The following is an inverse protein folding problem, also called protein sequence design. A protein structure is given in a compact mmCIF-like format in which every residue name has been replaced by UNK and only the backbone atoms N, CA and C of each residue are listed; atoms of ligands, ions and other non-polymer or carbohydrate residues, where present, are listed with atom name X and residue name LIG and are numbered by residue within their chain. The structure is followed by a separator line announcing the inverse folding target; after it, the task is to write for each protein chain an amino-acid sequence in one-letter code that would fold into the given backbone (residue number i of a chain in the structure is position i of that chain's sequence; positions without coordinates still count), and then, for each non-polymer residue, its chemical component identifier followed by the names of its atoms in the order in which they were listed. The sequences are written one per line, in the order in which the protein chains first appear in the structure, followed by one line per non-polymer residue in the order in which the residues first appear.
data_IF_526337818856
#
_entry.id   IF_526337818856
#
_cell.length_a   1.000
_cell.length_b   1.000
_cell.length_c   1.000
_cell.angle_alpha   90.00
_cell.angle_beta   90.00
_cell.angle_gamma   90.00
#
_symmetry.space_group_name_H-M   'P 1'
#
loop_
_entity.id
_entity.type
_entity.pdbx_description
1 polymer ?
#
# COMPACT_ATOMS: atom_id res chain seq x y z
N UNK A 1 -26.00 27.51 36.88
CA UNK A 1 -24.98 25.99 36.96
C UNK A 1 -24.68 24.98 36.18
N UNK A 2 -23.94 24.91 34.89
CA UNK A 2 -24.42 23.92 33.93
C UNK A 2 -23.85 22.90 34.34
N UNK A 3 -24.55 21.38 34.32
CA UNK A 3 -24.30 20.21 34.61
C UNK A 3 -23.51 20.05 33.21
N UNK A 4 -22.32 19.66 33.74
CA UNK A 4 -21.23 18.67 32.70
C UNK A 4 -21.64 17.51 33.10
N UNK A 5 -22.26 16.69 32.22
CA UNK A 5 -22.53 15.12 32.44
C UNK A 5 -21.42 14.71 32.05
N UNK A 6 -20.35 14.20 33.04
CA UNK A 6 -19.84 13.49 33.13
C UNK A 6 -19.52 12.28 31.75
N UNK A 7 -19.35 12.71 30.62
CA UNK A 7 -18.84 11.46 29.49
C UNK A 7 -18.54 10.15 30.03
N UNK A 8 -18.63 9.32 30.97
CA UNK A 8 -17.91 7.99 31.88
C UNK A 8 -17.77 7.07 30.74
N UNK A 9 -16.37 6.85 30.29
CA UNK A 9 -15.95 5.81 29.57
C UNK A 9 -16.19 4.17 30.30
N UNK A 10 -17.46 3.73 29.85
CA UNK A 10 -17.72 2.33 30.07
C UNK A 10 -16.73 1.37 29.70
N UNK A 11 -16.90 0.21 30.39
CA UNK A 11 -16.21 -1.11 30.30
C UNK A 11 -16.44 -1.67 28.66
N UNK A 12 -17.61 -1.91 28.74
CA UNK A 12 -18.51 -2.29 27.47
C UNK A 12 -18.00 -1.45 26.01
N UNK A 13 -17.67 -0.33 25.94
CA UNK A 13 -16.66 0.05 25.02
C UNK A 13 -15.44 -0.64 24.61
N UNK A 14 -14.59 -0.99 25.47
CA UNK A 14 -13.39 -1.74 25.01
C UNK A 14 -13.62 -2.85 24.27
N UNK A 15 -13.96 -3.87 24.14
CA UNK A 15 -14.96 -4.58 23.47
C UNK A 15 -15.21 -4.25 21.72
N UNK A 16 -15.79 -3.21 21.69
CA UNK A 16 -16.82 -3.01 21.12
C UNK A 16 -15.38 -2.22 19.82
N UNK A 17 -14.64 -1.40 21.26
CA UNK A 17 -13.03 -0.70 20.07
C UNK A 17 -12.42 -1.85 19.61
N UNK A 18 -12.42 -2.97 20.26
CA UNK A 18 -11.36 -4.21 19.45
C UNK A 18 -12.08 -4.43 17.97
N UNK A 19 -13.50 -4.84 18.47
CA UNK A 19 -14.15 -4.57 17.04
C UNK A 19 -14.25 -3.87 15.77
N UNK A 20 -14.54 -2.29 15.71
CA UNK A 20 -13.91 -1.81 15.18
C UNK A 20 -12.84 -1.78 14.34
N UNK A 21 -11.80 -2.12 15.76
CA UNK A 21 -10.21 -2.19 14.69
C UNK A 21 -10.13 -3.69 14.13
N UNK A 22 -10.59 -4.69 13.77
CA UNK A 22 -10.68 -5.64 13.21
C UNK A 22 -11.68 -5.31 12.06
N UNK A 23 -12.65 -4.51 11.90
CA UNK A 23 -13.51 -3.88 10.38
C UNK A 23 -12.67 -3.17 9.94
N UNK A 24 -11.93 -2.38 10.82
CA UNK A 24 -11.03 -1.18 9.85
C UNK A 24 -9.48 -1.85 9.48
N UNK A 25 -8.88 -2.93 9.94
CA UNK A 25 -8.37 -3.50 9.37
C UNK A 25 -8.61 -4.31 8.33
N UNK A 26 -9.71 -4.96 8.16
CA UNK A 26 -10.29 -5.57 7.27
C UNK A 26 -10.42 -4.73 5.92
N UNK A 27 -10.95 -3.30 6.09
CA UNK A 27 -10.76 -2.43 4.87
C UNK A 27 -9.77 -1.85 4.55
N UNK A 28 -9.05 -1.88 5.19
CA UNK A 28 -7.66 -1.22 5.11
C UNK A 28 -6.78 -2.23 4.25
N UNK A 29 -6.95 -4.01 4.92
CA UNK A 29 -6.48 -4.77 4.00
C UNK A 29 -7.01 -4.76 2.44
N UNK A 30 -8.68 -4.71 2.19
CA UNK A 30 -8.66 -4.28 0.91
C UNK A 30 -8.46 -3.64 0.25
N UNK A 31 -8.27 -2.38 0.83
CA UNK A 31 -7.54 -0.89 0.09
C UNK A 31 -6.73 -1.22 -0.11
N UNK A 32 -5.65 -1.96 0.59
CA UNK A 32 -3.95 -2.03 0.34
C UNK A 32 -3.91 -3.19 -0.98
N UNK A 33 -4.55 -4.26 -0.97
CA UNK A 33 -4.45 -4.96 -1.92
C UNK A 33 -5.20 -3.99 -3.57
N UNK A 34 -6.17 -3.19 -3.15
CA UNK A 34 -6.52 -2.67 -4.63
C UNK A 34 -5.20 -1.70 -5.15
N UNK A 35 -5.00 -0.86 -4.01
CA UNK A 35 -3.50 0.03 -4.29
C UNK A 35 -2.32 -0.47 -5.27
N UNK A 36 -2.12 -1.45 -3.86
CA UNK A 36 -0.96 -2.70 -4.51
C UNK A 36 -1.05 -3.38 -5.87
N UNK A 37 -2.10 -3.22 -6.55
CA UNK A 37 -2.41 -3.84 -7.76
C UNK A 37 -1.71 -2.95 -8.59
N UNK A 38 -2.38 -1.64 -8.40
CA UNK A 38 -2.18 -0.51 -9.49
C UNK A 38 -0.57 0.45 -9.09
N UNK A 39 -0.46 0.54 -7.85
CA UNK A 39 1.30 0.92 -7.93
C UNK A 39 2.19 -0.10 -7.08
N UNK A 40 1.70 -1.03 -6.54
CA UNK A 40 2.73 -2.27 -5.99
C UNK A 40 3.84 -2.81 -6.89
N UNK A 41 5.18 -2.89 -6.48
CA UNK A 41 5.96 -3.97 -7.07
C UNK A 41 6.35 -5.23 -6.51
N UNK A 42 6.03 -6.00 -6.99
CA UNK A 42 6.24 -7.58 -6.30
C UNK A 42 7.47 -7.64 -6.14
N UNK A 43 7.91 -8.05 -4.65
CA UNK A 43 8.96 -7.95 -4.14
C UNK A 43 8.58 -10.03 -3.91
N UNK A 44 10.12 -10.69 -3.60
CA UNK A 44 9.68 -11.61 -2.67
C UNK A 44 10.02 -10.72 -1.27
N UNK A 45 8.73 -11.97 -0.52
CA UNK A 45 8.87 -11.59 0.72
C UNK A 45 9.44 -12.60 2.01
N UNK A 46 9.95 -13.40 1.53
CA UNK A 46 10.19 -14.58 2.23
C UNK A 46 10.52 -15.99 1.31
N UNK A 47 11.90 -16.31 1.97
CA UNK A 47 12.49 -17.32 1.21
C UNK A 47 13.35 -18.05 2.21
N UNK A 48 13.46 -19.00 2.34
CA UNK A 48 14.02 -20.45 2.35
C UNK A 48 15.75 -20.84 1.56
N UNK A 49 16.69 -19.56 1.68
CA UNK A 49 17.74 -20.19 0.52
C UNK A 49 18.55 -21.02 0.84
N UNK A 50 18.35 -21.41 2.82
CA UNK A 50 18.85 -22.54 3.07
C UNK A 50 18.87 -24.24 2.68
N UNK A 51 17.20 -24.03 2.19
CA UNK A 51 16.74 -25.60 1.61
C UNK A 51 17.62 -25.81 0.49
N UNK A 52 17.23 -25.12 -0.47
CA UNK A 52 18.24 -24.92 -1.90
C UNK A 52 19.87 -25.46 -1.67
N UNK A 53 20.56 -25.26 -0.95
CA UNK A 53 21.61 -25.20 -0.23
C UNK A 53 22.17 -26.29 0.02
N UNK A 54 20.90 -27.14 0.62
CA UNK A 54 20.90 -28.50 1.34
C UNK A 54 20.34 -29.82 0.86
N UNK A 55 19.89 -29.48 -0.62
CA UNK A 55 19.54 -30.68 -1.95
C UNK A 55 18.08 -30.48 -1.50
N UNK A 56 17.48 -29.65 -0.52
CA UNK A 56 16.29 -29.68 -0.79
C UNK A 56 15.59 -28.87 -1.50
N UNK A 57 13.55 -28.69 -1.45
CA UNK A 57 13.35 -27.83 -2.20
C UNK A 57 12.81 -26.35 -1.30
N UNK A 58 13.65 -25.42 -2.31
CA UNK A 58 13.64 -24.24 -1.55
C UNK A 58 12.02 -23.52 -1.63
N UNK A 59 11.70 -22.65 -0.89
CA UNK A 59 10.00 -22.34 -0.71
C UNK A 59 10.39 -20.70 -0.97
N UNK A 60 9.71 -19.77 -1.88
CA UNK A 60 9.67 -18.33 -2.47
C UNK A 60 7.92 -18.01 -2.23
N UNK A 61 8.17 -17.14 -1.18
CA UNK A 61 6.45 -16.31 -0.97
C UNK A 61 6.70 -14.65 -1.79
N UNK A 62 6.55 -14.38 -3.40
CA UNK A 62 6.25 -13.17 -3.64
C UNK A 62 4.96 -12.78 -3.30
N UNK A 63 5.07 -11.23 -2.88
CA UNK A 63 3.67 -10.37 -2.25
C UNK A 63 4.11 -9.11 -3.32
N UNK A 64 2.77 -8.51 -3.51
CA UNK A 64 2.40 -6.95 -3.89
C UNK A 64 2.88 -6.30 -2.87
N UNK A 65 4.05 -5.80 -2.66
CA UNK A 65 4.04 -4.53 -1.23
C UNK A 65 3.77 -3.11 -2.05
N UNK A 66 3.44 -2.52 -1.02
CA UNK A 66 3.26 -0.93 -0.95
C UNK A 66 4.41 -0.15 -0.49
N UNK A 67 5.57 0.44 -0.81
CA UNK A 67 6.31 0.84 0.10
C UNK A 67 5.99 1.78 1.61
N UNK A 68 6.74 1.89 2.31
CA UNK A 68 6.34 2.30 3.52
C UNK A 68 5.40 3.39 3.37
N UNK A 69 6.17 4.55 3.00
CA UNK A 69 5.44 5.93 2.71
C UNK A 69 4.06 5.71 2.48
N UNK A 70 3.89 5.12 1.38
CA UNK A 70 2.73 4.75 0.72
C UNK A 70 1.80 4.00 1.89
N UNK A 71 1.61 3.17 2.54
CA UNK A 71 1.26 2.27 3.06
C UNK A 71 0.70 3.61 5.08
N UNK A 72 1.53 4.27 5.00
CA UNK A 72 1.18 5.15 6.08
C UNK A 72 0.47 6.29 5.44
N UNK A 73 0.80 6.95 4.33
CA UNK A 73 -0.19 7.89 3.44
C UNK A 73 -1.77 7.61 3.36
N UNK A 74 -1.78 5.76 3.14
CA UNK A 74 -3.08 4.83 3.14
C UNK A 74 -3.80 5.27 4.34
N UNK A 75 -2.77 4.88 5.44
CA UNK A 75 -3.29 5.23 6.40
C UNK A 75 -3.78 6.23 7.33
N UNK A 76 -2.97 7.63 7.22
CA UNK A 76 -3.66 8.66 7.77
C UNK A 76 -4.59 9.27 7.35
N UNK A 77 -4.57 9.06 5.71
CA UNK A 77 -5.67 9.32 5.00
C UNK A 77 -6.71 9.04 4.84
N UNK A 78 -7.01 7.58 5.32
CA UNK A 78 -8.51 6.66 5.64
C UNK A 78 -8.85 7.15 7.09
N UNK A 79 -7.93 7.04 8.08
CA UNK A 79 -8.57 7.70 9.46
C UNK A 79 -8.83 9.16 9.57
N UNK A 80 -7.96 9.93 8.88
CA UNK A 80 -7.84 11.36 9.47
C UNK A 80 -8.89 12.24 8.64
N UNK A 81 -9.14 11.26 7.29
CA UNK A 81 -10.77 12.01 6.54
C UNK A 81 -11.96 11.55 7.13
N UNK A 82 -12.28 10.14 7.23
CA UNK A 82 -13.24 9.97 8.34
C UNK A 82 -13.83 10.35 9.52
N UNK A 83 -12.64 10.20 10.36
CA UNK A 83 -12.99 10.98 11.50
C UNK A 83 -13.03 12.66 11.70
N UNK A 84 -12.44 13.32 10.62
CA UNK A 84 -12.62 14.77 10.16
C UNK A 84 -13.93 14.86 9.81
N UNK A 85 -14.64 14.22 8.80
CA UNK A 85 -15.83 14.38 8.26
C UNK A 85 -17.15 13.89 8.70
N UNK A 86 -16.93 12.57 9.67
CA UNK A 86 -18.13 11.57 9.50
C UNK A 86 -18.10 11.81 11.19
N UNK A 87 -16.85 11.80 11.91
CA UNK A 87 -16.44 12.19 13.52
C UNK A 87 -16.78 10.62 14.33
N UNK A 88 -16.06 9.60 13.07
CA UNK A 88 -16.15 8.18 13.23
C UNK A 88 -15.26 7.23 11.91
N UNK A 89 -14.63 6.62 12.09
CA UNK A 89 -14.19 5.71 10.57
C UNK A 89 -15.32 3.96 10.83
N UNK A 90 -15.77 3.79 9.90
CA UNK A 90 -16.42 2.61 9.33
C UNK A 90 -16.27 1.86 10.17
N UNK A 91 -15.72 1.10 10.69
CA UNK A 91 -15.17 0.11 11.67
C UNK A 91 -16.14 0.59 13.05
N UNK A 92 -15.66 2.51 13.42
CA UNK A 92 -16.31 2.72 14.97
C UNK A 92 -17.75 2.42 14.35
N UNK A 93 -17.82 2.91 13.35
CA UNK A 93 -19.44 3.70 13.09
C UNK A 93 -20.00 2.34 13.39
N UNK A 94 -19.86 0.86 12.03
CA UNK A 94 -20.36 -0.35 12.84
C UNK A 94 -20.62 -0.75 13.84
N UNK A 95 -19.71 -0.34 14.65
CA UNK A 95 -20.15 -0.56 16.20
C UNK A 95 -20.39 0.49 17.11
N UNK A 96 -21.16 1.12 16.53
CA UNK A 96 -21.76 2.59 17.18
C UNK A 96 -21.08 3.49 18.19
N UNK A 97 -19.59 3.64 17.73
CA UNK A 97 -18.77 4.56 18.17
C UNK A 97 -18.44 5.86 17.38
N UNK A 98 -18.37 6.60 18.10
CA UNK A 98 -17.52 7.99 18.19
C UNK A 98 -17.02 8.73 18.36
N UNK A 99 -16.14 9.63 17.68
CA UNK A 99 -14.63 10.75 18.12
C UNK A 99 -15.34 12.03 18.59
N UNK A 100 -15.27 12.22 19.78
CA UNK A 100 -15.21 13.74 19.75
C UNK A 100 -14.39 14.36 20.73
N UNK A 101 -14.13 16.09 21.03
CA UNK A 101 -13.41 16.55 21.74
C UNK A 101 -13.54 16.55 22.89
N UNK A 102 -12.63 17.13 24.14
CA UNK A 102 -12.98 16.81 25.31
C UNK A 102 -13.88 17.56 26.01
N UNK A 103 -14.77 18.64 24.85
CA UNK A 103 -16.44 19.42 24.95
C UNK A 103 -17.30 18.99 24.57
N UNK A 104 -17.37 17.56 23.97
CA UNK A 104 -18.27 16.66 23.61
C UNK A 104 -18.62 17.26 21.86
N UNK A 105 -17.97 18.27 21.34
CA UNK A 105 -18.24 18.75 20.05
C UNK A 105 -16.71 17.72 18.68
N UNK A 106 -17.28 18.25 17.80
CA UNK A 106 -16.64 17.64 16.36
C UNK A 106 -15.18 17.40 16.49
N UNK A 107 -14.45 16.89 16.94
CA UNK A 107 -13.04 17.15 15.89
C UNK A 107 -12.77 17.75 15.05
N UNK A 108 -11.71 18.62 14.94
CA UNK A 108 -10.81 19.80 13.79
C UNK A 108 -10.13 18.41 13.63
N UNK A 109 -9.99 19.11 12.05
CA UNK A 109 -8.89 18.65 11.28
C UNK A 109 -7.11 18.07 11.93
N UNK A 110 -6.91 19.39 12.46
CA UNK A 110 -5.65 19.40 13.07
C UNK A 110 -5.64 17.70 14.38
N UNK A 111 -6.76 18.19 14.96
CA UNK A 111 -6.71 17.30 15.96
C UNK A 111 -6.78 15.45 15.47
N UNK A 112 -7.61 15.52 14.44
CA UNK A 112 -7.95 14.14 13.48
C UNK A 112 -6.41 13.67 12.68
N UNK A 113 -5.82 14.61 12.37
CA UNK A 113 -4.31 14.70 11.64
C UNK A 113 -3.57 14.43 12.72
N UNK A 114 -2.73 14.55 14.39
CA UNK A 114 -2.12 14.76 15.03
C UNK A 114 -2.45 12.69 15.84
N UNK A 115 -3.45 12.90 16.10
CA UNK A 115 -3.78 11.09 16.87
C UNK A 115 -3.61 10.53 15.50
N UNK A 116 -3.97 10.37 14.31
CA UNK A 116 -3.25 9.10 13.17
C UNK A 116 -2.30 9.24 13.20
N UNK A 117 -1.66 10.08 12.97
CA UNK A 117 -0.10 10.37 12.90
C UNK A 117 0.71 9.28 13.96
N UNK A 118 0.13 9.84 14.96
CA UNK A 118 0.88 8.86 16.10
C UNK A 118 0.24 7.35 16.36
N UNK A 119 -0.96 6.92 15.53
CA UNK A 119 -1.20 5.72 15.69
C UNK A 119 -0.54 4.45 15.32
N UNK A 120 0.61 4.64 13.93
CA UNK A 120 1.56 3.46 14.04
C UNK A 120 2.60 3.36 15.27
N UNK A 121 2.78 4.38 15.62
CA UNK A 121 3.22 4.33 16.99
C UNK A 121 2.63 3.44 18.32
N UNK A 122 1.52 4.01 18.19
CA UNK A 122 0.25 3.14 19.14
C UNK A 122 0.38 1.79 18.68
N UNK A 123 0.54 1.14 17.50
CA UNK A 123 0.52 0.41 17.18
C UNK A 123 2.26 -0.84 17.29
N UNK A 124 3.07 -0.46 16.91
CA UNK A 124 3.98 -1.12 16.97
C UNK A 124 4.64 -1.73 18.24
N UNK A 125 4.82 -0.80 19.31
CA UNK A 125 4.39 -1.01 20.68
C UNK A 125 3.48 -1.66 21.60
N UNK A 126 2.07 -1.84 21.29
CA UNK A 126 1.13 -2.29 21.72
C UNK A 126 0.93 -1.17 22.71
N UNK A 127 1.86 -0.04 22.66
CA UNK A 127 1.46 1.10 23.71
C UNK A 127 0.34 1.91 23.98
N UNK A 128 -0.28 1.62 22.71
CA UNK A 128 -1.82 2.42 22.73
C UNK A 128 -2.84 1.06 23.55
N UNK A 129 -2.30 0.30 23.86
CA UNK A 129 -2.95 -0.82 24.78
C UNK A 129 -2.81 -0.65 26.43
N UNK A 130 -1.69 -0.59 26.50
CA UNK A 130 -1.27 0.08 27.43
C UNK A 130 -1.44 1.38 28.25
N UNK A 131 -0.98 2.26 27.54
CA UNK A 131 -1.53 3.43 27.85
C UNK A 131 -3.09 3.62 28.06
N UNK A 132 -4.26 2.77 26.93
CA UNK A 132 -5.42 2.70 27.50
C UNK A 132 -5.61 1.90 28.61
N UNK A 133 -5.16 1.14 28.83
CA UNK A 133 -5.00 0.54 30.05
C UNK A 133 -4.98 1.07 31.28
N UNK A 134 -3.93 2.37 31.78
CA UNK A 134 -3.47 2.78 32.87
C UNK A 134 -4.36 4.27 32.37
N UNK A 135 -4.53 4.73 31.87
CA UNK A 135 -5.49 6.27 31.54
C UNK A 135 -7.08 6.00 32.33
N UNK A 136 -7.67 6.71 32.94
CA UNK A 136 -9.16 6.69 33.47
C UNK A 136 -9.93 7.33 32.85
N UNK A 137 -9.14 8.08 31.43
CA UNK A 137 -10.44 7.94 30.05
C UNK A 137 -10.05 7.31 28.96
N UNK A 138 -9.60 6.05 29.33
CA UNK A 138 -9.15 5.33 28.41
C UNK A 138 -8.62 5.46 26.77
N UNK A 139 -7.49 6.28 26.92
CA UNK A 139 -7.23 7.07 25.67
C UNK A 139 -5.93 6.38 25.60
N UNK A 140 -6.11 6.67 24.12
CA UNK A 140 -4.56 6.24 23.47
C UNK A 140 -3.87 7.55 23.77
N UNK A 141 -2.41 7.19 23.39
CA UNK A 141 -1.22 8.31 23.28
C UNK A 141 -1.70 9.45 22.09
N UNK A 142 -1.84 9.04 21.50
CA UNK A 142 -2.49 10.50 20.05
C UNK A 142 -3.69 10.56 20.65
N UNK A 143 -4.97 9.96 21.29
CA UNK A 143 -6.23 10.63 21.98
C UNK A 143 -5.34 12.09 22.53
N UNK A 144 -4.83 11.34 23.70
CA UNK A 144 -4.26 12.08 24.53
C UNK A 144 -4.17 13.51 24.04
N UNK A 145 -2.94 13.31 23.27
CA UNK A 145 -2.21 14.64 22.58
C UNK A 145 -3.17 15.81 21.74
N UNK A 146 -4.35 15.01 21.04
CA UNK A 146 -4.99 15.42 20.64
C UNK A 146 -6.44 15.86 21.00
N UNK A 147 -6.29 16.07 22.41
CA UNK A 147 -7.35 16.24 23.14
C UNK A 147 -8.75 15.68 22.95
N UNK A 148 -8.99 14.31 22.45
CA UNK A 148 -10.33 13.81 21.85
C UNK A 148 -10.48 12.57 22.86
N UNK A 149 -11.82 11.92 22.76
CA UNK A 149 -12.15 10.77 23.27
C UNK A 149 -13.40 9.77 22.47
N UNK A 150 -13.42 8.63 23.19
CA UNK A 150 -13.76 7.90 22.09
C UNK A 150 -14.86 7.46 22.85
N UNK A 151 -16.51 7.67 22.66
CA UNK A 151 -17.83 7.53 23.02
C UNK A 151 -18.53 6.38 22.68
N UNK A 152 -19.58 6.36 23.13
CA UNK A 152 -20.86 5.51 22.43
C UNK A 152 -21.62 6.95 21.66
N UNK A 153 -22.16 6.67 20.87
CA UNK A 153 -22.57 7.04 19.54
C UNK A 153 -23.98 7.85 20.06
N UNK A 154 -25.01 6.80 21.08
CA UNK A 154 -25.84 7.21 21.59
C UNK A 154 -26.11 7.94 23.11
N UNK A 155 -24.42 8.65 23.22
CA UNK A 155 -24.07 9.16 24.31
C UNK A 155 -24.28 10.65 23.86
N UNK A 156 -24.01 10.62 22.57
CA UNK A 156 -23.78 12.33 21.95
C UNK A 156 -24.90 12.70 21.48
N UNK A 157 -25.24 14.51 22.07
CA UNK A 157 -26.56 14.64 21.65
C UNK A 157 -26.42 15.02 19.59
N UNK A 158 -27.82 13.85 19.51
CA UNK A 158 -28.23 14.38 18.15
C UNK A 158 -28.39 15.62 17.34
N UNK A 159 -27.44 16.60 17.15
CA UNK A 159 -27.21 17.81 16.34
C UNK A 159 -25.83 18.16 16.30
N UNK A 160 -24.79 17.52 16.50
CA UNK A 160 -23.50 17.63 16.45
C UNK A 160 -23.04 17.56 14.74
N UNK A 161 -23.97 16.87 14.29
CA UNK A 161 -23.64 16.68 13.08
C UNK A 161 -24.82 17.14 11.75
N UNK A 162 -25.03 18.29 11.60
CA UNK A 162 -25.88 18.76 10.34
C UNK A 162 -26.16 17.97 9.23
N UNK A 163 -26.87 17.40 8.73
CA UNK A 163 -27.46 16.13 7.63
C UNK A 163 -26.99 17.15 6.81
N UNK A 164 -27.16 18.15 6.26
CA UNK A 164 -26.55 19.14 5.17
C UNK A 164 -24.91 18.57 5.00
N UNK A 165 -24.39 18.91 6.32
CA UNK A 165 -22.81 18.29 5.55
C UNK A 165 -22.21 17.34 5.71
N UNK A 166 -23.09 16.50 6.61
CA UNK A 166 -23.14 14.70 6.07
C UNK A 166 -22.73 14.52 4.73
N UNK A 167 -23.96 15.35 4.17
CA UNK A 167 -24.85 15.18 2.53
C UNK A 167 -23.42 15.61 1.65
N UNK A 168 -22.74 16.37 2.00
CA UNK A 168 -21.41 17.49 1.63
C UNK A 168 -20.49 16.79 1.76
N UNK A 169 -20.04 15.95 2.79
CA UNK A 169 -18.63 15.64 2.89
C UNK A 169 -19.13 14.18 2.19
N UNK A 170 -20.18 13.66 1.82
CA UNK A 170 -20.30 12.14 0.97
C UNK A 170 -19.94 12.69 -0.38
N UNK A 171 -20.50 13.67 -1.02
CA UNK A 171 -20.20 14.15 -2.29
C UNK A 171 -18.49 14.22 -2.50
N UNK A 172 -18.01 15.11 -1.50
CA UNK A 172 -16.78 15.12 -1.32
C UNK A 172 -16.32 14.15 -1.42
N UNK A 173 -16.50 13.12 -0.64
CA UNK A 173 -15.45 11.46 -0.78
C UNK A 173 -15.84 10.92 -1.99
N UNK A 174 -16.82 11.34 -2.85
CA UNK A 174 -17.29 10.29 -3.96
C UNK A 174 -16.87 10.64 -4.87
N UNK A 175 -16.37 12.69 -4.93
CA UNK A 175 -15.68 13.18 -6.02
C UNK A 175 -13.96 12.71 -5.97
N UNK A 176 -13.62 13.05 -4.78
CA UNK A 176 -12.24 12.53 -4.37
C UNK A 176 -12.18 11.12 -4.88
N UNK A 177 -12.82 9.96 -4.83
CA UNK A 177 -12.91 8.64 -5.13
C UNK A 177 -13.05 8.42 -6.38
N UNK A 178 -13.85 9.19 -6.93
CA UNK A 178 -13.73 9.04 -8.86
C UNK A 178 -12.52 10.01 -9.35
N UNK A 179 -11.84 11.03 -8.68
CA UNK A 179 -10.66 11.92 -8.96
C UNK A 179 -9.64 10.65 -8.57
N UNK A 180 -9.66 9.88 -7.83
CA UNK A 180 -8.46 8.98 -7.15
C UNK A 180 -8.32 7.83 -8.18
N UNK A 181 -9.94 7.39 -8.65
CA UNK A 181 -9.48 6.17 -9.60
C UNK A 181 -9.29 6.46 -11.07
N UNK A 182 -9.52 7.84 -11.47
CA UNK A 182 -9.31 8.48 -12.90
C UNK A 182 -7.68 8.14 -12.95
N UNK A 183 -7.12 8.94 -11.59
CA UNK A 183 -5.67 9.00 -11.66
C UNK A 183 -5.11 7.53 -11.59
N UNK A 184 -5.64 6.58 -10.91
CA UNK A 184 -5.00 5.24 -10.62
C UNK A 184 -4.76 4.40 -12.18
N UNK A 185 -6.14 4.84 -13.16
CA UNK A 185 -6.12 4.47 -14.45
C UNK A 185 -5.58 5.41 -15.57
N UNK A 186 -5.51 6.53 -15.49
CA UNK A 186 -4.01 7.27 -15.85
C UNK A 186 -2.52 6.59 -15.43
N UNK A 187 -2.56 6.69 -14.38
CA UNK A 187 -0.97 5.74 -13.75
C UNK A 187 -0.75 4.54 -14.32
N UNK A 188 -1.72 3.96 -14.39
CA UNK A 188 -1.53 2.29 -14.70
C UNK A 188 -1.37 2.24 -15.94
N UNK A 189 -1.85 3.21 -16.66
CA UNK A 189 -1.82 3.25 -18.20
C UNK A 189 -0.02 3.79 -18.44
N UNK A 190 -0.10 4.87 -18.15
CA UNK A 190 1.38 5.90 -18.67
C UNK A 190 2.39 5.88 -17.75
N UNK A 191 2.38 5.31 -16.39
CA UNK A 191 3.42 5.12 -15.13
C UNK A 191 3.96 3.60 -14.76
N UNK A 192 2.93 2.82 -15.10
CA UNK A 192 3.27 1.26 -14.41
C UNK A 192 4.23 0.37 -15.92
N UNK A 193 4.36 0.60 -16.93
CA UNK A 193 5.35 0.23 -17.73
C UNK A 193 6.79 0.14 -17.27
N UNK A 194 8.00 1.17 -16.63
CA UNK A 194 8.99 0.77 -16.38
C UNK A 194 8.84 -0.31 -14.88
N UNK A 195 7.45 0.28 -14.24
CA UNK A 195 7.50 -0.38 -12.84
C UNK A 195 7.66 -1.93 -12.94
N UNK A 196 7.00 -2.79 -13.83
CA UNK A 196 6.82 -3.58 -14.08
C UNK A 196 8.47 -4.48 -14.95
N UNK A 197 8.83 -3.74 -15.61
CA UNK A 197 10.46 -3.91 -16.06
C UNK A 197 11.11 -4.31 -14.89
N UNK A 198 10.93 -3.07 -13.95
CA UNK A 198 11.92 -3.76 -12.89
C UNK A 198 11.63 -4.59 -11.92
N UNK A 199 10.45 -5.10 -12.23
CA UNK A 199 9.47 -6.81 -11.37
C UNK A 199 10.31 -7.26 -11.92
N UNK A 200 9.82 -7.29 -13.22
CA UNK A 200 10.67 -8.46 -13.77
C UNK A 200 12.05 -8.60 -13.85
N UNK A 201 13.16 -7.10 -13.81
CA UNK A 201 14.51 -7.56 -14.05
C UNK A 201 14.51 -8.06 -12.39
N UNK A 202 14.14 -7.54 -11.19
CA UNK A 202 13.81 -8.38 -9.55
C UNK A 202 13.47 -9.98 -9.66
N UNK A 203 12.99 -10.35 -10.32
CA UNK A 203 12.31 -11.71 -10.08
C UNK A 203 13.19 -12.51 -11.59
N UNK A 204 14.31 -12.10 -12.42
CA UNK A 204 14.86 -12.77 -13.14
C UNK A 204 13.91 -13.44 -14.55
N UNK A 205 12.83 -12.53 -14.40
CA UNK A 205 11.91 -12.97 -15.77
C UNK A 205 12.29 -11.92 -17.07
N UNK A 206 13.11 -10.64 -16.95
CA UNK A 206 13.64 -9.76 -17.85
C UNK A 206 13.64 -10.09 -19.33
N UNK A 207 14.02 -11.25 -20.05
CA UNK A 207 13.72 -11.39 -21.46
C UNK A 207 13.09 -12.17 -22.17
N UNK A 208 11.74 -12.77 -21.29
CA UNK A 208 10.32 -13.55 -22.36
C UNK A 208 11.00 -14.93 -22.65
N UNK A 209 12.35 -15.85 -21.84
CA UNK A 209 12.11 -16.87 -21.88
C UNK A 209 11.52 -17.75 -21.09
N UNK A 210 10.51 -18.64 -22.09
CA UNK A 210 9.34 -19.37 -21.49
C UNK A 210 9.89 -20.65 -21.70
N UNK A 211 10.74 -21.18 -19.65
CA UNK A 211 10.22 -22.44 -19.10
C UNK A 211 11.63 -21.24 -17.90
N UNK A 212 11.20 -21.19 -16.88
CA UNK A 212 11.79 -20.99 -15.17
C UNK A 212 11.91 -22.58 -15.06
N UNK A 213 12.91 -23.46 -15.54
CA UNK A 213 13.29 -24.84 -15.12
C UNK A 213 12.96 -24.67 -13.49
N UNK A 214 12.00 -26.03 -13.16
CA UNK A 214 11.57 -26.03 -11.74
C UNK A 214 12.62 -26.27 -10.43
N UNK A 215 14.01 -26.96 -11.44
CA UNK A 215 15.08 -26.63 -10.56
C UNK A 215 16.12 -25.40 -10.42
N UNK A 216 15.87 -24.56 -10.98
CA UNK A 216 16.58 -23.29 -10.84
C UNK A 216 15.91 -22.49 -9.77
N UNK A 217 14.92 -22.72 -8.88
CA UNK A 217 14.67 -22.12 -7.84
C UNK A 217 15.67 -21.78 -6.78
N UNK A 218 16.59 -20.76 -6.73
CA UNK A 218 17.15 -20.13 -5.58
C UNK A 218 18.88 -20.34 -5.78
N UNK A 219 19.16 -20.33 -7.14
CA UNK A 219 20.40 -19.87 -8.19
C UNK A 219 20.22 -18.32 -9.00
N UNK A 220 21.26 -17.53 -8.65
CA UNK A 220 21.31 -16.43 -9.32
C UNK A 220 21.30 -16.57 -10.62
N UNK A 221 20.05 -16.56 -11.43
CA UNK A 221 19.50 -16.72 -12.71
C UNK A 221 21.00 -15.73 -13.55
N UNK A 222 21.85 -16.59 -14.24
CA UNK A 222 22.64 -15.66 -15.24
C UNK A 222 22.18 -14.76 -16.31
N UNK A 223 20.71 -15.13 -16.24
CA UNK A 223 19.64 -13.97 -17.11
C UNK A 223 19.55 -12.90 -16.13
N UNK A 224 19.54 -12.80 -14.25
CA UNK A 224 19.71 -11.59 -13.61
C UNK A 224 20.60 -10.69 -14.20
N UNK A 225 19.87 -8.83 -14.89
CA UNK A 225 20.84 -8.33 -15.25
C UNK A 225 21.71 -7.29 -14.07
N UNK A 226 22.99 -7.16 -13.90
CA UNK A 226 23.90 -6.76 -12.48
C UNK A 226 23.42 -5.01 -12.84
N UNK A 227 23.48 -4.57 -13.94
CA UNK A 227 22.87 -3.24 -14.24
C UNK A 227 21.75 -3.32 -15.24
N UNK A 228 20.27 -2.27 -15.26
CA UNK A 228 20.00 -1.90 -16.78
C UNK A 228 19.79 -0.80 -16.58
N UNK A 229 19.78 0.03 -17.94
CA UNK A 229 19.25 1.66 -18.16
C UNK A 229 18.62 1.43 -19.19
N UNK A 230 17.29 2.18 -18.98
CA UNK A 230 16.15 2.14 -20.19
C UNK A 230 16.41 3.52 -20.66
N UNK A 231 16.52 3.34 -22.16
CA UNK A 231 16.30 4.85 -22.91
C UNK A 231 15.00 5.51 -22.63
N UNK A 232 15.16 6.56 -23.91
CA UNK A 232 13.58 7.06 -23.85
C UNK A 232 12.83 6.41 -24.97
N UNK A 233 11.14 5.98 -24.43
CA UNK A 233 10.18 5.42 -25.05
C UNK A 233 9.40 5.68 -26.13
N UNK A 234 9.34 4.64 -27.65
CA UNK A 234 8.90 5.47 -28.46
C UNK A 234 7.40 4.78 -28.32
N UNK A 235 6.27 5.63 -28.22
CA UNK A 235 4.92 4.83 -27.89
C UNK A 235 4.24 4.35 -29.41
N UNK A 236 3.47 3.47 -29.38
CA UNK A 236 2.81 2.76 -30.52
C UNK A 236 1.43 3.37 -29.78
N UNK A 237 0.40 2.68 -31.35
CA UNK A 237 -1.11 2.33 -30.75
C UNK A 237 -1.49 1.57 -29.64
N UNK A 238 -1.25 2.08 -28.24
CA UNK A 238 -1.43 0.57 -27.50
C UNK A 238 0.06 -0.41 -27.20
N UNK A 239 1.24 -0.04 -27.77
CA UNK A 239 2.38 -0.48 -27.41
C UNK A 239 3.27 0.43 -27.10
N UNK A 240 3.99 0.22 -26.47
CA UNK A 240 5.36 1.43 -25.82
C UNK A 240 6.85 0.42 -25.65
N UNK A 241 7.77 1.17 -26.27
CA UNK A 241 9.11 0.07 -26.71
C UNK A 241 10.06 0.94 -26.40
N UNK A 242 10.78 0.29 -25.37
CA UNK A 242 12.12 1.00 -24.35
C UNK A 242 12.80 0.67 -25.06
N UNK A 243 14.14 1.08 -25.86
CA UNK A 243 15.77 0.62 -25.87
C UNK A 243 16.00 0.29 -24.89
N UNK A 244 16.71 -0.95 -24.67
CA UNK A 244 16.83 -1.41 -23.10
C UNK A 244 18.30 -1.48 -23.54
N UNK A 245 19.57 -1.22 -22.21
CA UNK A 245 21.00 -1.73 -22.28
C UNK A 245 20.93 -2.03 -21.18
N UNK A 246 21.90 -3.98 -20.96
CA UNK A 246 22.00 -4.29 -19.47
C UNK A 246 23.32 -4.97 -19.47
N UNK A 247 23.68 -5.71 -18.53
CA UNK A 247 24.74 -6.59 -18.26
C UNK A 247 24.40 -7.83 -17.52
N UNK A 248 24.77 -8.80 -18.23
CA UNK A 248 24.56 -10.38 -17.76
C UNK A 248 25.82 -10.57 -16.55
N UNK A 249 25.09 -11.38 -15.68
CA UNK A 249 25.92 -11.55 -13.93
C UNK A 249 26.69 -13.14 -14.70
N UNK A 250 27.84 -12.61 -14.72
CA UNK A 250 28.85 -13.44 -15.13
C UNK A 250 29.64 -12.89 -16.20
N UNK A 251 28.86 -11.53 -16.84
CA UNK A 251 29.97 -11.36 -18.25
C UNK A 251 30.30 -9.94 -18.23
N UNK A 252 31.05 -9.05 -18.74
CA UNK A 252 31.26 -7.67 -19.33
C UNK A 252 30.89 -7.01 -20.02
N UNK A 253 30.54 -7.60 -21.32
CA UNK A 253 29.88 -7.57 -22.31
C UNK A 253 28.50 -6.38 -22.19
N UNK A 254 28.18 -5.68 -22.35
CA UNK A 254 26.99 -5.14 -22.30
C UNK A 254 26.01 -5.41 -23.76
N UNK A 255 25.00 -5.94 -23.46
CA UNK A 255 24.01 -5.82 -24.23
C UNK A 255 22.89 -5.07 -24.77
N UNK A 256 22.89 -4.58 -25.73
CA UNK A 256 22.06 -3.86 -26.08
C UNK A 256 20.48 -4.27 -27.05
N UNK A 257 19.15 -3.42 -27.06
CA UNK A 257 18.44 -4.23 -27.63
C UNK A 257 16.56 -3.37 -27.31
N UNK A 258 15.78 -3.92 -27.72
CA UNK A 258 14.48 -3.40 -27.65
C UNK A 258 13.12 -4.03 -27.33
N UNK A 259 12.65 -3.05 -26.15
CA UNK A 259 11.59 -4.09 -25.23
C UNK A 259 10.28 -3.44 -25.25
N UNK A 260 9.49 -4.46 -26.24
CA UNK A 260 8.02 -3.95 -26.44
C UNK A 260 7.09 -4.51 -25.86
N UNK A 261 6.38 -3.76 -24.61
CA UNK A 261 5.38 -4.00 -23.71
C UNK A 261 3.80 -3.82 -25.11
N UNK A 262 2.62 -4.02 -24.70
CA UNK A 262 1.41 -4.09 -24.70
C UNK A 262 0.41 -4.36 -23.98
N UNK A 263 -0.54 -2.90 -24.23
CA UNK A 263 -1.71 -2.77 -23.48
C UNK A 263 -2.95 -3.62 -23.82
N UNK A 264 -3.16 -4.44 -23.15
CA UNK A 264 -4.19 -5.33 -22.62
C UNK A 264 -5.68 -4.84 -22.55
N UNK A 265 -5.86 -4.53 -21.43
CA UNK A 265 -7.16 -4.01 -20.62
C UNK A 265 -6.76 -3.32 -19.60
N UNK A 266 -7.79 -2.72 -18.86
CA UNK A 266 -7.56 -2.23 -17.42
C UNK A 266 -7.04 -3.68 -16.28
N UNK A 267 -7.77 -4.62 -16.89
CA UNK A 267 -7.75 -5.74 -15.52
C UNK A 267 -6.54 -6.43 -15.92
N UNK A 268 -5.72 -6.18 -17.26
CA UNK A 268 -4.45 -7.34 -17.36
C UNK A 268 -3.30 -6.83 -17.78
N UNK A 269 -3.74 -5.29 -17.63
CA UNK A 269 -2.35 -4.07 -18.10
C UNK A 269 -1.20 -4.06 -18.71
N UNK A 270 -0.55 -3.95 -18.86
CA UNK A 270 1.03 -4.28 -19.74
C UNK A 270 1.71 -5.38 -19.80
N UNK A 271 1.61 -5.80 -20.75
CA UNK A 271 1.83 -7.38 -21.19
C UNK A 271 3.15 -7.28 -22.03
N UNK A 272 4.28 -8.25 -21.99
CA UNK A 272 5.55 -8.13 -22.93
C UNK A 272 4.78 -9.23 -24.45
N UNK A 273 5.43 -7.84 -25.44
CA UNK A 273 5.01 -8.11 -26.63
C UNK A 273 5.75 -9.03 -27.17
N UNK A 274 7.35 -8.52 -27.28
CA UNK A 274 8.58 -8.59 -27.95
C UNK A 274 10.00 -8.32 -27.08
N UNK A 275 10.98 -8.98 -27.04
CA UNK A 275 12.64 -8.69 -26.84
C UNK A 275 13.08 -8.92 -28.05
N UNK A 276 14.02 -7.83 -28.43
CA UNK A 276 15.09 -7.92 -29.36
C UNK A 276 16.48 -7.81 -28.56
N UNK A 277 17.21 -8.99 -28.43
CA UNK A 277 18.63 -8.05 -27.64
C UNK A 277 19.79 -8.59 -28.06
N UNK A 278 20.94 -7.69 -28.59
CA UNK A 278 22.37 -8.58 -29.58
C UNK A 278 23.09 -8.13 -28.26
N UNK A 279 23.75 -9.40 -27.75
CA UNK A 279 25.23 -8.73 -26.97
C UNK A 279 26.74 -9.20 -27.94
N UNK A 280 27.28 -8.02 -27.86
CA UNK A 280 28.38 -8.85 -28.20
C UNK A 280 29.32 -9.70 -27.73
N UNK A 281 29.27 -10.97 -29.29
CA UNK A 281 29.67 -12.33 -28.92
C UNK A 281 31.55 -12.17 -28.44
N UNK A 282 31.82 -12.92 -27.52
CA UNK A 282 33.00 -13.26 -26.88
C UNK A 282 33.67 -13.79 -28.03
N UNK A 283 35.07 -12.63 -29.00
CA UNK A 283 35.54 -13.54 -30.00
C UNK A 283 36.91 -13.99 -29.02
N UNK A 284 36.40 -15.23 -29.13
CA UNK A 284 37.62 -15.97 -28.60
C UNK A 284 38.98 -15.93 -29.60
N UNK A 285 40.25 -15.45 -29.13
CA UNK A 285 41.38 -15.57 -29.65
C UNK A 285 41.95 -17.03 -29.39
N UNK A 286 41.49 -18.22 -29.70
CA UNK A 286 42.30 -18.82 -29.87
C UNK A 286 42.28 -19.93 -30.98
N UNK A 287 43.10 -19.84 -32.29
CA UNK A 287 44.08 -20.35 -33.11
C UNK A 287 45.00 -20.12 -33.76
N UNK A 288 46.03 -19.90 -32.64
CA UNK A 288 47.62 -20.68 -33.31
C UNK A 288 48.73 -19.99 -32.36
#
# INVERSE_FOLDING_TARGET
MQTQTRVQPNVQVLGRRFGAFVIDAAVLNLLRIVVGNVFGVERFTQGSPWAATVGGAAWFSSSVQLDWPWQLLLLVTYFMLQEALFGATLGKWAVRLRVVDLSGRRVRWLGALGRNLLRPVDYWFALGALVMARSPKRQRLGDYLASTLVVDADSVPQGLCPRAEVRRNRIALLVLMLLFTGFCAGFSYYGRPPLLIRSWANTGQFLFRERVDPYSLGKPSSYRPTSYNLGKPSRGRGSITYPIRYQRTGSNTPCEGKLTLRWMNFWEGWRPESVESTCGQQRNPESF
#
